data_IF_422073527470
#
_entry.id   IF_422073527470
#
_cell.length_a   1.000
_cell.length_b   1.000
_cell.length_c   1.000
_cell.angle_alpha   90.00
_cell.angle_beta   90.00
_cell.angle_gamma   90.00
#
_symmetry.space_group_name_H-M   'P 1'
#
loop_
_entity.id
_entity.type
_entity.pdbx_description
1 polymer ?
#
# COMPACT_ATOMS: atom_id res chain seq x y z
N UNK A 1 -7.91 -4.20 -13.09
CA UNK A 1 -7.98 -2.90 -12.17
C UNK A 1 -6.44 -2.78 -11.29
N UNK A 2 -6.16 -1.77 -11.36
CA UNK A 2 -5.17 -1.17 -9.93
C UNK A 2 -5.42 -2.03 -8.64
N UNK A 3 -6.55 -2.27 -8.47
CA UNK A 3 -7.14 -3.22 -6.96
C UNK A 3 -6.77 -4.59 -6.86
N UNK A 4 -7.69 -5.42 -8.13
CA UNK A 4 -7.46 -6.34 -8.74
C UNK A 4 -6.03 -6.73 -8.89
N UNK A 5 -5.08 -6.19 -9.14
CA UNK A 5 -3.67 -6.44 -9.00
C UNK A 5 -2.89 -6.30 -7.90
N UNK A 6 -3.35 -5.51 -6.81
CA UNK A 6 -2.95 -5.55 -5.47
C UNK A 6 -3.35 -6.28 -4.89
N UNK A 7 -5.03 -6.89 -4.84
CA UNK A 7 -5.03 -8.54 -4.26
C UNK A 7 -4.65 -9.34 -4.67
N UNK A 8 -4.33 -9.64 -5.65
CA UNK A 8 -3.43 -10.44 -6.46
C UNK A 8 -2.27 -10.88 -6.10
N UNK A 9 -1.18 -9.40 -5.87
CA UNK A 9 0.13 -9.35 -5.15
C UNK A 9 0.43 -9.41 -3.70
N UNK A 10 -1.20 -9.39 -2.70
CA UNK A 10 -0.61 -9.21 -1.33
C UNK A 10 -1.85 -9.56 -0.56
N UNK A 11 -2.78 -9.87 -1.37
CA UNK A 11 -4.07 -10.68 -0.67
C UNK A 11 -4.60 -9.93 0.84
N UNK A 12 -4.94 -10.96 1.61
CA UNK A 12 -5.32 -10.21 2.63
C UNK A 12 -4.56 -9.83 4.00
N UNK A 13 -2.89 -9.60 3.17
CA UNK A 13 -2.41 -8.95 3.86
C UNK A 13 -2.13 -7.43 3.52
N UNK A 14 -1.93 -6.85 2.71
CA UNK A 14 -2.14 -5.40 2.19
C UNK A 14 -2.64 -4.91 3.41
N UNK A 15 -3.98 -4.59 3.94
CA UNK A 15 -4.57 -4.20 4.93
C UNK A 15 -5.21 -2.91 4.27
N UNK A 16 -4.74 -1.41 5.12
CA UNK A 16 -5.92 -0.27 5.08
C UNK A 16 -4.76 0.58 5.48
N UNK A 17 -3.78 0.74 6.20
CA UNK A 17 -2.68 2.02 6.20
C UNK A 17 -1.27 1.28 6.60
N UNK A 18 -0.08 2.08 5.86
CA UNK A 18 1.87 1.15 5.90
C UNK A 18 1.15 -0.28 4.96
N UNK A 19 0.30 0.12 4.33
CA UNK A 19 0.35 -1.36 3.12
C UNK A 19 1.17 -1.68 2.51
N UNK A 20 1.49 -2.92 1.86
CA UNK A 20 3.16 -3.39 1.02
C UNK A 20 2.33 -3.04 -0.20
N UNK A 21 1.30 -2.39 -0.53
CA UNK A 21 1.15 -1.80 -1.85
C UNK A 21 1.24 -0.33 -2.24
N UNK A 22 1.21 0.41 -0.99
CA UNK A 22 1.30 1.98 -1.25
C UNK A 22 3.25 2.14 -0.71
N UNK A 23 3.81 1.01 -0.20
CA UNK A 23 5.17 1.19 0.35
C UNK A 23 5.74 0.69 -1.14
N UNK A 24 5.20 -0.62 -1.83
CA UNK A 24 6.01 -0.73 -3.02
C UNK A 24 6.05 0.46 -4.05
N UNK A 25 4.74 1.05 -4.29
CA UNK A 25 4.94 2.21 -5.23
C UNK A 25 6.22 3.68 -4.91
N UNK A 26 6.18 3.58 -2.98
CA UNK A 26 7.47 4.89 -2.59
C UNK A 26 8.42 4.10 -2.98
N UNK A 27 9.09 2.71 -2.69
CA UNK A 27 10.04 2.19 -3.11
C UNK A 27 10.84 1.90 -4.86
N UNK A 28 9.60 1.69 -5.57
CA UNK A 28 9.59 2.44 -6.92
C UNK A 28 10.16 3.79 -7.27
N UNK A 29 9.63 4.68 -6.87
CA UNK A 29 9.74 5.74 -6.89
C UNK A 29 11.03 6.42 -6.51
N UNK A 30 11.68 5.59 -5.08
CA UNK A 30 12.78 6.01 -4.28
C UNK A 30 13.50 4.78 -3.97
N UNK A 31 14.00 4.14 -5.04
CA UNK A 31 15.29 3.21 -5.08
C UNK A 31 16.26 3.11 -3.85
N UNK A 32 16.72 4.11 -3.86
CA UNK A 32 17.94 4.54 -2.68
C UNK A 32 17.37 4.55 -1.43
N UNK A 33 15.81 5.01 -1.39
CA UNK A 33 15.27 5.43 0.44
C UNK A 33 15.12 4.13 0.20
N UNK A 34 14.54 3.32 -0.90
CA UNK A 34 14.02 2.23 -0.55
C UNK A 34 15.11 0.81 0.23
N UNK A 35 16.19 1.01 -0.57
CA UNK A 35 17.59 -0.05 0.14
C UNK A 35 17.58 0.78 1.55
N UNK A 36 17.54 1.76 2.35
CA UNK A 36 17.91 2.68 3.32
C UNK A 36 16.98 1.84 4.81
N UNK A 37 15.53 2.06 4.00
CA UNK A 37 14.65 1.37 4.99
C UNK A 37 13.57 0.35 4.94
N UNK A 38 13.94 -0.55 4.00
CA UNK A 38 13.60 -2.02 3.50
C UNK A 38 13.62 -2.73 4.98
N UNK A 39 12.72 -3.05 5.09
CA UNK A 39 12.09 -3.70 6.57
C UNK A 39 12.36 -5.24 5.87
N UNK A 40 13.74 -5.33 6.83
CA UNK A 40 14.03 -7.01 6.45
C UNK A 40 13.80 -7.99 7.59
N UNK A 41 12.67 -8.01 8.37
CA UNK A 41 12.90 -8.30 9.62
C UNK A 41 11.29 -8.47 9.66
N UNK A 42 10.88 -9.98 10.30
CA UNK A 42 9.48 -10.19 10.45
C UNK A 42 8.86 -9.05 11.11
N UNK A 43 8.07 -8.53 11.41
CA UNK A 43 7.43 -7.31 12.02
C UNK A 43 6.58 -8.79 13.00
N UNK A 44 5.72 -8.38 14.10
CA UNK A 44 5.05 -8.58 15.08
C UNK A 44 3.68 -7.93 16.01
N UNK A 45 2.68 -8.52 15.19
CA UNK A 45 2.27 -9.72 14.10
C UNK A 45 2.84 -9.18 13.28
N UNK A 46 2.94 -10.43 12.26
CA UNK A 46 3.31 -10.26 10.74
C UNK A 46 2.25 -9.51 10.01
N UNK A 47 0.91 -9.60 10.24
CA UNK A 47 0.14 -8.63 9.69
C UNK A 47 -0.65 -8.02 10.73
N UNK A 48 -0.75 -6.66 10.62
CA UNK A 48 -0.91 -5.86 12.02
C UNK A 48 -3.02 -5.96 12.66
N UNK A 49 -3.20 -5.54 13.38
CA UNK A 49 -4.81 -5.59 13.80
C UNK A 49 -5.55 -4.76 12.43
N UNK A 50 -6.50 -4.84 12.95
CA UNK A 50 -7.63 -3.89 11.77
C UNK A 50 -8.78 -3.58 12.92
N UNK A 51 -8.80 -2.45 12.98
CA UNK A 51 -9.76 -1.79 13.74
C UNK A 51 -10.04 -0.51 13.08
N UNK A 52 -11.10 0.28 13.77
CA UNK A 52 -11.90 1.70 13.63
C UNK A 52 -10.57 2.35 13.72
N UNK A 53 -10.97 3.52 13.43
CA UNK A 53 -10.27 5.03 13.14
C UNK A 53 -10.73 5.91 13.90
N UNK A 54 -10.31 6.81 15.19
CA UNK A 54 -11.17 7.95 15.87
C UNK A 54 -10.21 8.54 16.01
N UNK A 55 -9.93 9.10 16.92
CA UNK A 55 -9.05 10.34 17.34
C UNK A 55 -7.58 9.75 17.24
N UNK A 56 -6.76 10.47 17.24
CA UNK A 56 -5.10 10.39 17.13
C UNK A 56 -4.31 9.54 18.98
N UNK A 57 -5.35 9.49 19.71
CA UNK A 57 -5.04 9.19 20.65
C UNK A 57 -5.40 7.34 21.14
N UNK A 58 -6.55 7.44 20.45
CA UNK A 58 -6.99 5.96 20.37
C UNK A 58 -6.44 5.51 19.00
N UNK A 59 -5.77 6.06 17.75
CA UNK A 59 -5.10 6.11 17.25
C UNK A 59 -3.85 5.13 17.42
N UNK A 60 -3.07 5.84 18.31
CA UNK A 60 -2.04 5.49 18.64
C UNK A 60 -2.22 4.20 19.55
N UNK A 61 -3.03 4.08 20.22
CA UNK A 61 -3.51 3.17 21.21
C UNK A 61 -3.81 1.70 20.50
N UNK A 62 -4.48 2.02 19.60
CA UNK A 62 -4.60 0.78 18.50
C UNK A 62 -3.77 -0.07 17.54
N UNK A 63 -3.11 1.06 16.92
CA UNK A 63 -1.86 0.48 16.32
C UNK A 63 -0.99 1.18 16.75
N UNK A 64 -0.11 0.81 17.42
CA UNK A 64 0.96 1.12 17.84
C UNK A 64 1.88 1.41 16.85
N UNK A 65 2.38 0.42 15.80
CA UNK A 65 3.24 0.45 15.71
C UNK A 65 2.68 1.51 13.67
N UNK A 66 1.56 1.99 14.01
CA UNK A 66 0.80 2.75 12.81
C UNK A 66 -0.20 1.63 12.06
N UNK A 67 0.29 0.72 11.56
CA UNK A 67 0.27 -0.64 10.34
C UNK A 67 -1.32 -0.67 10.82
N UNK A 68 -2.12 -0.66 9.93
CA UNK A 68 -3.27 -1.05 10.24
C UNK A 68 -3.81 -2.51 8.87
N UNK A 69 -4.22 -3.35 9.48
CA UNK A 69 -4.28 -4.88 8.78
C UNK A 69 -2.85 -5.18 7.68
N UNK A 70 -2.35 -4.43 8.23
CA UNK A 70 -0.87 -4.82 6.86
C UNK A 70 0.64 -5.46 7.45
N UNK A 71 0.76 -6.20 5.98
CA UNK A 71 2.41 -6.72 6.26
C UNK A 71 2.92 -6.03 5.24
N UNK A 72 3.86 -4.99 5.40
CA UNK A 72 4.60 -4.18 4.24
C UNK A 72 5.65 -5.12 4.00
N UNK A 73 6.37 -5.88 5.02
CA UNK A 73 7.71 -6.85 4.51
C UNK A 73 7.37 -7.35 3.06
N UNK A 74 6.17 -7.83 2.52
CA UNK A 74 5.98 -7.89 1.27
C UNK A 74 6.17 -7.15 0.21
N UNK A 75 6.39 -5.89 0.39
CA UNK A 75 6.77 -4.66 -0.34
C UNK A 75 8.04 -4.99 -1.27
N UNK A 76 7.90 -4.04 -2.39
CA UNK A 76 9.17 -4.76 -3.75
C UNK A 76 8.94 -3.34 -4.52
N UNK A 77 9.83 -3.38 -5.28
CA UNK A 77 10.26 -2.47 -6.34
C UNK A 77 9.32 -2.97 -7.48
N UNK A 78 9.86 -4.35 -8.17
CA UNK A 78 8.87 -4.67 -9.34
C UNK A 78 7.51 -4.64 -8.86
N UNK A 79 6.93 -5.14 -7.73
CA UNK A 79 5.23 -4.74 -7.62
C UNK A 79 4.89 -3.45 -7.44
N UNK A 80 5.79 -2.31 -7.38
CA UNK A 80 5.82 -1.05 -7.05
C UNK A 80 5.33 -0.64 -9.05
N UNK A 81 6.15 -1.06 -9.51
CA UNK A 81 6.65 -0.88 -11.07
C UNK A 81 4.77 -0.94 -11.80
N UNK A 82 4.55 -2.17 -10.92
CA UNK A 82 3.54 -2.80 -11.60
C UNK A 82 2.28 -2.28 -11.67
N UNK A 83 2.06 -1.75 -9.79
CA UNK A 83 1.34 -0.86 -9.38
C UNK A 83 1.38 0.40 -10.36
N UNK A 84 2.00 1.20 -10.56
CA UNK A 84 2.47 2.10 -10.96
C UNK A 84 1.74 2.10 -12.44
N UNK A 85 2.45 1.03 -13.57
CA UNK A 85 1.63 1.11 -14.76
C UNK A 85 0.12 1.04 -14.75
N UNK A 86 -0.47 -0.14 -13.84
CA UNK A 86 -2.12 -0.29 -13.93
C UNK A 86 -2.15 1.11 -13.26
N UNK A 87 -2.17 1.70 -12.31
CA UNK A 87 -3.07 2.96 -11.51
C UNK A 87 -2.88 4.43 -12.91
N UNK A 88 -1.65 4.42 -13.48
CA UNK A 88 -1.72 5.47 -14.12
C UNK A 88 -2.82 5.11 -15.79
N UNK A 89 -2.76 3.89 -16.05
CA UNK A 89 -3.45 3.26 -17.64
C UNK A 89 -4.89 3.76 -16.72
N UNK A 90 -5.31 2.80 -15.57
CA UNK A 90 -6.67 2.97 -14.91
C UNK A 90 -7.11 4.48 -14.71
N UNK A 91 -6.34 5.56 -14.45
CA UNK A 91 -6.96 6.93 -13.85
C UNK A 91 -7.02 7.33 -16.00
N UNK A 92 -6.19 7.25 -16.19
CA UNK A 92 -6.04 7.86 -17.69
C UNK A 92 -6.99 7.73 -17.82
N UNK A 93 -7.94 6.54 -18.27
CA UNK A 93 -9.12 6.03 -19.02
C UNK A 93 -10.42 6.97 -18.03
N UNK A 94 -10.26 6.82 -16.32
CA UNK A 94 -11.39 7.52 -15.66
C UNK A 94 -11.43 9.12 -16.02
N UNK A 95 -10.14 9.27 -16.35
CA UNK A 95 -10.24 10.90 -16.65
C UNK A 95 -10.63 11.24 -18.14
N UNK A 96 -10.44 10.41 -18.73
CA UNK A 96 -10.80 10.40 -20.40
C UNK A 96 -12.50 10.50 -20.52
N UNK A 97 -12.94 9.04 -19.80
CA UNK A 97 -14.53 9.02 -20.06
C UNK A 97 -14.69 10.56 -18.75
N UNK A 98 -14.43 10.92 -18.03
CA UNK A 98 -14.88 12.37 -17.26
C UNK A 98 -15.26 13.28 -17.60
N UNK A 99 -13.98 13.85 -18.70
CA UNK A 99 -13.92 14.86 -19.36
C UNK A 99 -14.63 15.12 -21.20
N UNK A 100 -15.09 13.73 -21.02
CA UNK A 100 -16.05 13.01 -22.50
C UNK A 100 -17.26 13.39 -22.26
N UNK A 101 -17.73 13.57 -20.83
CA UNK A 101 -19.44 13.40 -20.82
C UNK A 101 -19.62 14.66 -20.72
N UNK A 102 -20.64 14.91 -21.17
CA UNK A 102 -21.32 16.32 -21.34
C UNK A 102 -22.55 16.58 -20.25
#
# INVERSE_FOLDING_TARGET
SVIELSKKLFGDSDGSHATASEISLTYFRYPEEAKRVQVKKKLNPEVAPKGPIYDAKDYRKRFPDGRIGSDPTLASIEAGQQLYQASVSDLAKIYQDFVMTD
#
